data_IF_680432813619
#
_entry.id   IF_680432813619
#
_cell.length_a   1.000
_cell.length_b   1.000
_cell.length_c   1.000
_cell.angle_alpha   90.00
_cell.angle_beta   90.00
_cell.angle_gamma   90.00
#
_symmetry.space_group_name_H-M   'P 1'
#
loop_
_entity.id
_entity.type
_entity.pdbx_description
1 polymer ?
#
# COMPACT_ATOMS: atom_id res chain seq x y z
N UNK A 1 -63.06 -48.02 -60.80
CA UNK A 1 -62.01 -47.12 -60.42
C UNK A 1 -60.33 -47.83 -60.91
N UNK A 2 -60.03 -47.23 -61.67
CA UNK A 2 -58.70 -47.79 -62.37
C UNK A 2 -57.54 -47.78 -61.66
N UNK A 3 -56.44 -48.71 -61.43
CA UNK A 3 -55.63 -48.33 -60.15
C UNK A 3 -54.40 -47.30 -60.68
N UNK A 4 -54.76 -46.54 -61.65
CA UNK A 4 -54.10 -44.90 -61.46
C UNK A 4 -54.55 -43.71 -60.60
N UNK A 5 -55.80 -43.92 -60.24
CA UNK A 5 -56.42 -43.16 -59.59
C UNK A 5 -56.24 -43.56 -58.26
N UNK A 6 -56.11 -44.32 -57.81
CA UNK A 6 -55.96 -44.61 -56.45
C UNK A 6 -54.14 -44.19 -55.89
N UNK A 7 -53.44 -44.52 -57.46
CA UNK A 7 -51.76 -44.41 -57.06
C UNK A 7 -51.63 -43.04 -57.06
N UNK A 8 -52.51 -42.17 -57.87
CA UNK A 8 -52.43 -40.68 -57.76
C UNK A 8 -52.84 -40.06 -56.39
N UNK A 9 -53.94 -40.92 -55.89
CA UNK A 9 -54.55 -39.97 -54.60
C UNK A 9 -53.68 -40.59 -53.39
N UNK A 10 -53.05 -41.58 -53.38
CA UNK A 10 -51.89 -41.84 -52.55
C UNK A 10 -50.45 -41.23 -52.57
N UNK A 11 -50.05 -40.66 -54.01
CA UNK A 11 -48.88 -39.76 -54.15
C UNK A 11 -49.79 -38.39 -53.73
N UNK A 12 -50.72 -37.56 -53.65
CA UNK A 12 -51.45 -36.45 -53.27
C UNK A 12 -51.30 -36.66 -51.49
N UNK A 13 -51.41 -37.50 -50.90
CA UNK A 13 -51.57 -38.01 -49.46
C UNK A 13 -50.05 -38.16 -49.13
N UNK A 14 -48.81 -38.87 -49.43
CA UNK A 14 -47.69 -38.93 -49.13
C UNK A 14 -46.79 -37.19 -49.33
N UNK A 15 -47.67 -36.58 -50.48
CA UNK A 15 -47.24 -35.13 -50.70
C UNK A 15 -47.51 -34.16 -49.80
N UNK A 16 -48.65 -34.20 -49.06
CA UNK A 16 -49.41 -33.66 -48.34
C UNK A 16 -48.96 -33.88 -46.97
N UNK A 17 -48.53 -35.01 -46.58
CA UNK A 17 -47.97 -35.70 -45.48
C UNK A 17 -46.15 -35.24 -45.42
N UNK A 18 -45.30 -34.75 -46.34
CA UNK A 18 -44.02 -34.42 -46.56
C UNK A 18 -44.08 -33.46 -46.45
N UNK A 19 -44.81 -32.23 -47.14
CA UNK A 19 -45.04 -30.58 -46.64
C UNK A 19 -45.19 -30.30 -45.36
N UNK A 20 -46.46 -31.41 -44.66
CA UNK A 20 -46.66 -30.86 -43.47
C UNK A 20 -45.45 -31.31 -42.16
N UNK A 21 -44.64 -32.24 -42.71
CA UNK A 21 -43.71 -32.57 -41.76
C UNK A 21 -42.49 -31.64 -42.08
N UNK A 22 -42.36 -31.04 -43.31
CA UNK A 22 -41.24 -29.59 -43.55
C UNK A 22 -42.15 -29.04 -42.66
N UNK A 23 -43.05 -28.48 -42.81
CA UNK A 23 -43.82 -27.02 -41.83
C UNK A 23 -43.81 -27.31 -40.77
N UNK A 24 -43.88 -28.60 -39.96
CA UNK A 24 -43.67 -28.84 -38.54
C UNK A 24 -42.38 -28.89 -38.29
N UNK A 25 -41.04 -29.22 -38.90
CA UNK A 25 -39.56 -28.90 -39.08
C UNK A 25 -39.15 -27.13 -38.75
N UNK A 26 -39.73 -26.53 -40.01
CA UNK A 26 -39.93 -25.40 -39.74
C UNK A 26 -40.56 -24.38 -38.84
N UNK A 27 -41.58 -24.98 -38.01
CA UNK A 27 -41.96 -24.17 -36.90
C UNK A 27 -41.24 -24.43 -35.82
N UNK A 28 -40.64 -25.78 -35.39
CA UNK A 28 -39.80 -26.28 -34.01
C UNK A 28 -38.27 -25.15 -35.01
N UNK A 29 -38.09 -25.13 -35.66
CA UNK A 29 -36.84 -24.23 -36.11
C UNK A 29 -37.05 -22.82 -35.61
N UNK A 30 -38.19 -22.48 -35.43
CA UNK A 30 -38.62 -20.97 -35.00
C UNK A 30 -38.36 -20.66 -33.48
N UNK A 31 -38.19 -21.38 -32.64
CA UNK A 31 -37.33 -21.46 -31.04
C UNK A 31 -36.40 -21.25 -30.97
N UNK A 32 -35.35 -20.67 -30.13
CA UNK A 32 -34.48 -20.86 -29.17
C UNK A 32 -34.64 -20.15 -28.13
N UNK A 33 -33.50 -20.81 -27.33
CA UNK A 33 -33.37 -20.34 -25.82
C UNK A 33 -32.36 -19.62 -25.84
N UNK A 34 -32.44 -18.48 -24.95
CA UNK A 34 -30.89 -17.70 -24.50
C UNK A 34 -30.91 -17.67 -22.66
N UNK A 35 -29.51 -18.09 -22.54
CA UNK A 35 -28.85 -18.54 -21.04
C UNK A 35 -29.28 -17.16 -20.72
N UNK A 36 -28.58 -17.19 -18.96
CA UNK A 36 -28.54 -16.06 -18.00
C UNK A 36 -27.05 -15.40 -18.51
N UNK A 37 -26.13 -16.41 -18.99
CA UNK A 37 -24.51 -16.00 -19.51
C UNK A 37 -24.39 -15.78 -20.47
N UNK A 38 -25.90 -15.21 -21.38
CA UNK A 38 -25.53 -15.40 -23.16
C UNK A 38 -25.92 -14.06 -23.22
N UNK A 39 -25.35 -13.42 -24.59
CA UNK A 39 -26.04 -12.40 -25.28
C UNK A 39 -26.36 -12.89 -26.20
N UNK A 40 -27.56 -12.92 -27.17
CA UNK A 40 -28.57 -12.97 -28.69
C UNK A 40 -28.54 -11.52 -29.51
N UNK A 41 -28.14 -12.17 -30.80
CA UNK A 41 -28.17 -10.94 -31.54
C UNK A 41 -29.38 -11.54 -32.58
N UNK A 42 -30.00 -10.79 -32.90
CA UNK A 42 -31.23 -11.48 -33.88
C UNK A 42 -30.73 -10.79 -35.22
N UNK A 43 -30.40 -11.62 -36.25
CA UNK A 43 -29.88 -10.86 -37.65
C UNK A 43 -30.92 -11.48 -38.50
N UNK A 44 -31.38 -10.10 -39.15
CA UNK A 44 -32.51 -10.85 -40.26
C UNK A 44 -31.85 -10.36 -42.10
N UNK A 45 -31.94 -11.27 -42.61
CA UNK A 45 -30.87 -11.47 -43.63
C UNK A 45 -29.87 -11.00 -43.86
N UNK A 46 -29.14 -11.29 -42.47
CA UNK A 46 -27.49 -10.97 -42.52
C UNK A 46 -27.67 -9.58 -41.93
N UNK A 47 -28.62 -8.72 -41.73
CA UNK A 47 -28.30 -7.58 -41.11
C UNK A 47 -28.94 -7.14 -39.74
N UNK A 48 -27.93 -7.00 -38.51
CA UNK A 48 -28.29 -6.93 -37.15
C UNK A 48 -29.49 -6.22 -37.09
N UNK A 49 -30.75 -6.55 -36.08
CA UNK A 49 -31.43 -5.85 -35.78
C UNK A 49 -31.76 -5.68 -34.47
N UNK A 50 -31.79 -6.46 -33.60
CA UNK A 50 -31.86 -6.42 -32.09
C UNK A 50 -31.18 -7.40 -31.31
N UNK A 51 -30.89 -6.71 -30.58
CA UNK A 51 -29.75 -7.34 -29.21
C UNK A 51 -31.11 -8.03 -28.14
N UNK A 52 -30.64 -8.78 -28.23
CA UNK A 52 -31.63 -9.64 -26.96
C UNK A 52 -30.62 -10.22 -25.46
N UNK A 53 -30.83 -9.18 -24.51
CA UNK A 53 -30.15 -9.24 -23.45
C UNK A 53 -31.00 -10.19 -22.24
N UNK A 54 -32.12 -10.40 -22.44
CA UNK A 54 -32.89 -11.38 -21.37
C UNK A 54 -33.41 -12.31 -21.41
N UNK A 55 -32.95 -13.49 -20.62
CA UNK A 55 -33.10 -15.13 -20.51
C UNK A 55 -34.43 -15.59 -21.23
N UNK A 56 -34.40 -16.53 -21.42
CA UNK A 56 -35.41 -17.62 -21.93
C UNK A 56 -35.74 -18.00 -23.29
N UNK A 57 -37.62 -18.59 -23.49
CA UNK A 57 -37.39 -18.91 -24.70
C UNK A 57 -37.86 -17.83 -25.85
N UNK A 58 -37.55 -17.59 -26.84
CA UNK A 58 -37.77 -16.52 -27.61
C UNK A 58 -38.57 -17.25 -29.05
N UNK A 59 -39.04 -16.14 -29.84
CA UNK A 59 -39.18 -16.76 -31.38
C UNK A 59 -38.62 -15.97 -32.35
N UNK A 60 -38.16 -16.39 -33.26
CA UNK A 60 -37.71 -16.36 -34.77
C UNK A 60 -37.91 -16.47 -35.78
N UNK A 61 -38.10 -16.05 -36.42
CA UNK A 61 -38.56 -17.07 -38.20
C UNK A 61 -37.55 -17.84 -38.51
N UNK A 62 -37.76 -18.58 -39.43
CA UNK A 62 -37.06 -20.02 -39.65
C UNK A 62 -35.75 -19.52 -40.62
N UNK A 63 -34.70 -20.05 -40.87
CA UNK A 63 -33.53 -20.24 -41.41
C UNK A 63 -34.05 -20.11 -42.76
N UNK A 64 -33.98 -19.42 -44.05
CA UNK A 64 -32.84 -18.43 -44.06
C UNK A 64 -33.04 -16.72 -43.81
N UNK A 65 -34.08 -16.58 -42.92
CA UNK A 65 -34.40 -15.43 -43.01
C UNK A 65 -34.36 -14.74 -41.86
N UNK A 66 -33.91 -15.54 -40.58
CA UNK A 66 -33.35 -15.26 -39.49
C UNK A 66 -32.60 -16.28 -38.74
N UNK A 67 -31.43 -15.56 -38.28
CA UNK A 67 -30.30 -16.04 -37.61
C UNK A 67 -29.97 -15.61 -36.29
N UNK A 68 -29.90 -16.38 -35.12
CA UNK A 68 -29.64 -15.74 -34.17
C UNK A 68 -27.70 -15.97 -33.63
N UNK A 69 -27.13 -15.22 -33.48
CA UNK A 69 -25.77 -15.10 -33.18
C UNK A 69 -25.78 -15.48 -31.50
N UNK A 70 -24.84 -16.34 -30.55
CA UNK A 70 -24.96 -16.14 -29.52
C UNK A 70 -23.55 -16.05 -28.74
N UNK A 71 -23.20 -15.07 -27.84
CA UNK A 71 -22.01 -14.46 -27.52
C UNK A 71 -22.42 -14.16 -25.38
N UNK A 72 -21.20 -15.21 -25.01
CA UNK A 72 -20.84 -14.94 -23.27
C UNK A 72 -21.15 -13.94 -23.18
N UNK A 73 -21.51 -13.49 -21.89
CA UNK A 73 -21.80 -12.40 -21.02
C UNK A 73 -20.38 -12.36 -19.81
N UNK A 74 -20.12 -13.71 -19.37
CA UNK A 74 -18.71 -13.96 -19.02
C UNK A 74 -17.31 -13.10 -18.97
N UNK A 75 -16.56 -12.89 -18.07
CA UNK A 75 -15.35 -12.01 -18.53
C UNK A 75 -14.36 -13.25 -18.89
N UNK A 76 -13.46 -12.48 -20.17
CA UNK A 76 -12.79 -13.10 -21.12
C UNK A 76 -10.80 -12.82 -20.76
N UNK A 77 -10.20 -13.68 -20.40
CA UNK A 77 -8.79 -13.13 -19.92
C UNK A 77 -7.94 -13.28 -21.46
N UNK A 78 -7.01 -12.08 -21.62
CA UNK A 78 -6.81 -12.19 -23.15
C UNK A 78 -5.02 -11.97 -22.22
N UNK A 79 -3.98 -12.58 -22.14
CA UNK A 79 -2.61 -12.95 -22.01
C UNK A 79 -1.79 -12.40 -22.84
N UNK A 80 -0.95 -11.51 -22.86
CA UNK A 80 0.35 -11.20 -23.80
C UNK A 80 1.86 -11.30 -23.05
N UNK A 81 2.45 -12.02 -24.45
CA UNK A 81 3.80 -12.44 -24.12
C UNK A 81 3.65 -13.93 -23.70
N UNK A 82 2.87 -14.52 -22.76
CA UNK A 82 2.89 -15.91 -22.71
C UNK A 82 1.31 -16.52 -22.98
N UNK A 83 1.64 -18.09 -23.35
CA UNK A 83 0.63 -18.73 -24.14
C UNK A 83 0.40 -19.66 -22.81
N UNK A 84 -1.11 -19.89 -22.35
CA UNK A 84 -1.06 -21.23 -21.10
C UNK A 84 -1.30 -22.73 -22.37
N UNK A 85 -0.28 -23.03 -22.42
CA UNK A 85 -0.40 -24.79 -23.10
C UNK A 85 -0.39 -25.76 -22.02
N UNK A 86 -1.47 -25.99 -21.88
CA UNK A 86 -2.06 -27.03 -20.72
C UNK A 86 -1.72 -26.60 -19.03
N UNK A 87 -0.76 -27.31 -18.70
CA UNK A 87 -0.53 -26.73 -17.15
C UNK A 87 1.06 -26.29 -17.13
N UNK A 88 1.69 -25.33 -18.67
CA UNK A 88 2.84 -24.77 -18.55
C UNK A 88 2.33 -23.35 -19.17
N UNK A 89 3.09 -22.24 -18.59
CA UNK A 89 2.97 -21.40 -19.15
C UNK A 89 4.42 -21.34 -20.07
N UNK A 90 4.38 -20.75 -21.79
CA UNK A 90 4.87 -20.49 -22.81
C UNK A 90 5.33 -19.48 -22.77
N UNK A 91 6.41 -18.31 -22.42
CA UNK A 91 7.11 -17.22 -22.89
C UNK A 91 7.43 -16.83 -23.72
N UNK A 92 6.84 -15.84 -24.86
CA UNK A 92 7.21 -15.68 -26.10
C UNK A 92 7.99 -14.12 -26.30
N UNK A 93 9.63 -14.28 -25.72
CA UNK A 93 10.34 -13.48 -25.34
C UNK A 93 10.42 -12.43 -26.52
N UNK A 94 10.15 -12.60 -27.91
CA UNK A 94 9.90 -11.67 -29.17
C UNK A 94 8.97 -10.49 -28.77
N UNK A 95 7.41 -10.85 -27.93
CA UNK A 95 6.38 -9.97 -27.59
C UNK A 95 6.82 -9.39 -26.11
N UNK A 96 7.21 -10.17 -25.42
CA UNK A 96 7.59 -9.35 -23.70
C UNK A 96 8.58 -8.65 -23.38
N UNK A 97 9.86 -8.54 -24.38
CA UNK A 97 11.18 -7.63 -24.36
C UNK A 97 10.79 -6.25 -25.08
N UNK A 98 10.77 -5.50 -24.38
CA UNK A 98 10.63 -4.05 -24.84
C UNK A 98 12.16 -3.06 -23.94
N UNK A 99 11.82 -2.06 -24.27
CA UNK A 99 12.85 -0.82 -24.07
C UNK A 99 12.32 -0.09 -23.04
N UNK A 100 12.58 0.54 -22.11
CA UNK A 100 11.85 1.26 -21.24
C UNK A 100 12.82 2.94 -21.60
N UNK A 101 11.98 4.03 -21.00
CA UNK A 101 12.36 5.24 -21.54
C UNK A 101 13.64 5.38 -20.85
N UNK A 102 14.81 5.65 -20.11
CA UNK A 102 15.91 5.03 -19.84
C UNK A 102 16.72 4.12 -20.41
N UNK A 103 16.06 3.53 -21.26
CA UNK A 103 16.88 2.95 -22.22
C UNK A 103 17.85 1.03 -21.85
N UNK A 104 16.67 0.92 -20.89
CA UNK A 104 17.06 -0.63 -20.24
C UNK A 104 16.15 -1.51 -21.24
N UNK A 105 16.17 -2.67 -20.99
CA UNK A 105 15.50 -3.70 -21.95
C UNK A 105 15.09 -4.50 -20.70
N UNK A 106 14.07 -4.74 -20.49
CA UNK A 106 13.17 -5.24 -19.92
C UNK A 106 12.02 -7.02 -20.47
N UNK A 107 11.74 -7.60 -19.90
CA UNK A 107 10.49 -8.44 -19.74
C UNK A 107 9.47 -8.58 -19.44
N UNK A 108 8.03 -7.67 -20.06
CA UNK A 108 7.11 -7.34 -19.12
C UNK A 108 5.76 -8.53 -19.97
N UNK A 109 4.82 -8.90 -19.29
CA UNK A 109 3.93 -9.34 -19.56
C UNK A 109 3.01 -9.21 -18.84
N UNK A 110 1.29 -9.17 -19.75
CA UNK A 110 0.32 -8.49 -18.96
C UNK A 110 -1.20 -9.92 -19.30
N UNK A 111 -1.83 -9.57 -18.64
CA UNK A 111 -3.19 -10.04 -18.37
C UNK A 111 -4.37 -9.08 -18.83
N UNK A 112 -4.99 -8.84 -19.57
CA UNK A 112 -6.19 -7.88 -19.53
C UNK A 112 -7.47 -9.11 -19.97
N UNK A 113 -8.30 -8.53 -18.35
CA UNK A 113 -9.56 -8.93 -18.40
C UNK A 113 -10.87 -8.61 -18.96
N UNK A 114 -11.71 -8.76 -19.61
CA UNK A 114 -12.10 -7.82 -20.59
C UNK A 114 -13.85 -8.78 -20.74
N UNK A 115 -14.83 -8.11 -20.90
CA UNK A 115 -15.83 -8.53 -21.34
C UNK A 115 -16.82 -7.83 -22.61
N UNK A 116 -17.82 -8.88 -23.01
CA UNK A 116 -18.63 -8.09 -23.80
C UNK A 116 -19.45 -7.05 -22.96
N UNK A 117 -19.96 -5.69 -23.77
CA UNK A 117 -21.09 -4.52 -23.32
C UNK A 117 -21.93 -4.65 -24.78
N UNK A 118 -21.47 -4.32 -26.01
CA UNK A 118 -22.39 -3.97 -27.05
C UNK A 118 -22.08 -5.36 -27.99
N UNK A 119 -23.09 -6.79 -27.98
CA UNK A 119 -22.70 -7.77 -29.17
C UNK A 119 -22.73 -7.25 -30.02
N UNK A 120 -23.53 -6.31 -30.83
CA UNK A 120 -23.72 -5.94 -32.30
C UNK A 120 -22.10 -5.04 -32.77
N UNK A 121 -21.84 -4.24 -31.66
CA UNK A 121 -20.53 -3.62 -32.36
C UNK A 121 -19.25 -5.20 -32.12
N UNK A 122 -19.26 -5.62 -31.24
CA UNK A 122 -18.68 -6.72 -31.49
C UNK A 122 -17.96 -7.93 -32.82
N UNK A 123 -19.78 -7.92 -33.21
CA UNK A 123 -19.34 -9.14 -34.41
C UNK A 123 -19.80 -8.29 -35.52
N UNK A 124 -20.40 -7.70 -35.56
CA UNK A 124 -20.17 -6.44 -36.47
C UNK A 124 -19.16 -5.52 -37.14
N UNK A 125 -18.76 -4.37 -36.14
CA UNK A 125 -18.25 -3.48 -36.50
C UNK A 125 -16.56 -3.68 -36.86
N UNK A 126 -15.91 -5.17 -36.71
CA UNK A 126 -14.93 -5.47 -36.69
C UNK A 126 -14.34 -6.80 -37.31
N UNK A 127 -13.81 -7.48 -38.14
CA UNK A 127 -13.85 -8.98 -38.50
C UNK A 127 -13.33 -9.43 -37.54
N UNK A 128 -12.28 -8.94 -36.70
CA UNK A 128 -11.48 -9.94 -35.63
C UNK A 128 -10.95 -8.65 -34.63
N UNK A 129 -12.08 -8.23 -33.70
CA UNK A 129 -11.97 -7.75 -32.35
C UNK A 129 -10.88 -8.18 -31.25
N UNK A 130 -10.56 -9.56 -31.58
CA UNK A 130 -9.75 -10.02 -30.25
C UNK A 130 -8.19 -9.98 -31.12
N UNK A 131 -8.13 -10.04 -32.15
CA UNK A 131 -7.09 -9.66 -32.67
C UNK A 131 -6.42 -7.80 -32.50
N UNK A 132 -7.47 -6.91 -32.75
CA UNK A 132 -7.33 -5.65 -32.24
C UNK A 132 -7.52 -5.23 -30.93
N UNK A 133 -8.55 -5.72 -29.93
CA UNK A 133 -7.69 -5.98 -28.46
C UNK A 133 -6.20 -6.02 -28.46
N UNK A 134 -5.75 -7.16 -28.58
CA UNK A 134 -4.45 -7.77 -28.30
C UNK A 134 -3.36 -6.71 -29.08
N UNK A 135 -3.49 -6.63 -30.38
CA UNK A 135 -2.65 -5.21 -30.54
C UNK A 135 -2.56 -4.40 -30.37
N UNK A 136 -3.91 -3.53 -29.37
CA UNK A 136 -4.18 -2.29 -28.82
C UNK A 136 -3.52 -2.78 -27.22
N UNK A 137 -3.68 -3.72 -26.84
CA UNK A 137 -3.22 -3.64 -25.30
C UNK A 137 -1.38 -4.08 -25.45
N UNK A 138 -0.90 -4.72 -26.85
CA UNK A 138 0.51 -4.45 -27.16
C UNK A 138 1.19 -3.25 -26.99
N UNK A 139 0.27 -2.41 -27.93
CA UNK A 139 0.51 -0.86 -27.95
C UNK A 139 0.55 0.01 -26.77
N UNK A 140 -0.31 -0.42 -26.20
CA UNK A 140 -0.53 0.40 -24.70
C UNK A 140 0.64 0.43 -23.93
N UNK A 141 0.71 -1.34 -23.79
CA UNK A 141 2.05 -1.83 -22.65
C UNK A 141 3.19 -1.35 -23.23
N UNK A 142 3.79 -1.18 -24.44
CA UNK A 142 4.68 -0.41 -25.11
C UNK A 142 5.12 0.42 -25.08
N UNK A 143 4.12 1.73 -25.36
CA UNK A 143 3.91 3.35 -24.87
C UNK A 143 4.21 3.19 -23.43
N UNK A 144 3.30 2.56 -22.17
CA UNK A 144 4.06 3.41 -21.20
C UNK A 144 5.23 2.88 -20.97
N UNK A 145 5.49 1.67 -20.54
CA UNK A 145 6.78 0.97 -20.90
C UNK A 145 7.88 1.87 -21.30
N UNK A 146 7.38 2.36 -22.59
CA UNK A 146 8.89 3.13 -23.38
C UNK A 146 8.71 4.58 -22.93
N UNK A 147 7.88 5.20 -21.73
CA UNK A 147 7.92 6.46 -21.40
C UNK A 147 8.27 6.24 -19.70
N UNK A 148 8.63 5.20 -18.89
CA UNK A 148 8.91 4.62 -18.05
C UNK A 148 9.98 4.30 -17.77
N UNK A 149 10.59 4.60 -16.23
CA UNK A 149 11.93 4.01 -15.98
C UNK A 149 11.73 2.78 -15.85
N UNK A 150 13.02 1.69 -15.75
CA UNK A 150 12.89 0.17 -14.84
C UNK A 150 12.83 0.45 -13.69
N UNK A 151 13.88 1.30 -12.92
CA UNK A 151 13.08 1.16 -11.70
C UNK A 151 11.80 1.68 -10.93
N UNK A 152 10.85 2.41 -11.92
CA UNK A 152 9.49 2.16 -11.92
C UNK A 152 8.51 0.95 -12.04
N UNK A 153 8.91 0.19 -13.31
CA UNK A 153 8.63 -0.88 -13.30
C UNK A 153 8.60 -2.36 -12.63
N UNK A 154 9.98 -1.70 -12.46
CA UNK A 154 10.09 -3.24 -10.87
C UNK A 154 10.07 -2.75 -9.34
N UNK A 155 9.83 -1.88 -9.24
CA UNK A 155 9.59 -0.91 -7.64
C UNK A 155 7.57 -0.62 -7.98
N UNK A 156 7.84 0.59 -7.10
CA UNK A 156 6.80 1.74 -6.61
C UNK A 156 5.67 2.19 -7.87
N UNK A 157 6.46 2.02 -8.72
CA UNK A 157 6.03 2.72 -9.52
C UNK A 157 4.52 1.32 -10.58
N UNK A 158 4.97 0.66 -10.38
CA UNK A 158 4.55 -0.44 -11.27
C UNK A 158 2.78 -0.11 -11.33
N UNK A 159 2.32 0.51 -10.23
CA UNK A 159 0.77 0.75 -9.90
C UNK A 159 0.48 1.54 -10.68
N UNK A 160 1.40 2.91 -10.78
CA UNK A 160 0.92 4.15 -11.64
C UNK A 160 1.35 3.64 -13.37
N UNK A 161 1.95 2.82 -13.83
CA UNK A 161 2.33 1.65 -14.92
C UNK A 161 1.11 0.93 -15.60
N UNK A 162 0.58 0.17 -14.52
CA UNK A 162 -0.56 -0.95 -14.51
C UNK A 162 -1.92 0.45 -15.16
N UNK A 163 -1.97 1.74 -14.55
CA UNK A 163 -3.24 2.69 -14.17
C UNK A 163 -3.15 3.35 -16.12
N UNK A 164 -1.88 3.47 -15.99
CA UNK A 164 -1.61 4.45 -17.81
C UNK A 164 -1.97 3.57 -18.63
N UNK A 165 -1.62 1.82 -18.16
CA UNK A 165 -1.42 0.85 -19.33
C UNK A 165 -3.04 0.88 -19.59
N UNK A 166 -4.40 1.05 -18.67
CA UNK A 166 -5.25 1.28 -18.36
C UNK A 166 -5.91 1.71 -19.18
N UNK A 167 -5.48 2.92 -19.06
CA UNK A 167 -6.11 4.26 -19.47
C UNK A 167 -6.25 4.53 -21.15
N UNK A 168 -4.74 3.89 -21.65
CA UNK A 168 -4.72 4.10 -23.11
C UNK A 168 -5.34 3.14 -23.38
N UNK A 169 -5.11 1.75 -22.90
CA UNK A 169 -6.29 0.60 -23.72
C UNK A 169 -7.77 0.79 -23.49
N UNK A 170 -8.47 1.60 -22.51
CA UNK A 170 -9.80 2.03 -22.35
C UNK A 170 -9.83 2.89 -23.88
N UNK A 171 -9.02 4.18 -24.20
CA UNK A 171 -9.09 4.92 -25.18
C UNK A 171 -9.21 4.00 -26.79
N UNK A 172 -8.20 3.27 -26.39
CA UNK A 172 -8.30 2.77 -27.94
C UNK A 172 -9.15 2.01 -28.40
N UNK A 173 -10.11 1.06 -26.67
CA UNK A 173 -11.13 0.19 -27.02
C UNK A 173 -12.19 0.88 -27.67
N UNK A 174 -12.14 2.15 -27.00
CA UNK A 174 -13.31 3.40 -27.40
C UNK A 174 -12.99 3.77 -28.89
N UNK A 175 -11.86 4.02 -29.30
CA UNK A 175 -11.85 4.90 -30.60
C UNK A 175 -12.32 3.35 -31.70
N UNK A 176 -11.79 2.49 -31.70
CA UNK A 176 -11.89 1.30 -32.37
C UNK A 176 -13.53 0.89 -32.27
N UNK A 177 -14.38 1.50 -31.38
CA UNK A 177 -15.72 0.94 -30.92
C UNK A 177 -15.53 -0.56 -30.97
N UNK A 178 -14.96 -1.45 -30.69
CA UNK A 178 -14.81 -2.77 -30.32
C UNK A 178 -15.97 -3.42 -29.70
N UNK A 179 -17.18 -2.91 -29.20
CA UNK A 179 -18.27 -3.41 -27.71
C UNK A 179 -18.00 -4.17 -27.43
N UNK A 180 -16.84 -3.84 -26.14
CA UNK A 180 -16.15 -4.43 -25.11
C UNK A 180 -15.73 -3.23 -24.09
N UNK A 181 -15.71 -4.01 -23.11
CA UNK A 181 -15.60 -3.71 -21.62
C UNK A 181 -13.91 -3.94 -21.07
N UNK A 182 -12.91 -3.06 -20.58
CA UNK A 182 -11.85 -3.79 -19.89
C UNK A 182 -12.26 -3.61 -18.67
N UNK A 183 -12.04 -4.61 -17.79
CA UNK A 183 -12.35 -5.37 -16.17
C UNK A 183 -11.65 -4.81 -15.95
N UNK A 184 -10.33 -5.28 -16.00
CA UNK A 184 -8.55 -5.45 -15.18
C UNK A 184 -7.77 -5.35 -15.98
N UNK A 185 -6.32 -4.97 -16.12
CA UNK A 185 -5.28 -5.08 -16.44
C UNK A 185 -4.41 -5.53 -15.26
N UNK A 186 -3.66 -6.37 -15.63
CA UNK A 186 -2.70 -7.09 -14.60
C UNK A 186 -1.33 -7.06 -15.26
N UNK A 187 -0.58 -6.09 -14.90
CA UNK A 187 1.16 -6.68 -15.39
C UNK A 187 1.57 -7.90 -14.41
N UNK A 188 1.61 -9.07 -15.11
CA UNK A 188 1.98 -10.23 -14.66
C UNK A 188 3.53 -10.96 -13.62
N UNK A 189 4.22 -10.01 -14.75
CA UNK A 189 6.09 -10.42 -14.37
C UNK A 189 6.29 -9.34 -15.06
N UNK A 190 7.92 -8.80 -14.57
CA UNK A 190 8.24 -7.81 -15.39
C UNK A 190 9.90 -8.14 -14.44
N UNK A 191 10.64 -8.66 -15.34
CA UNK A 191 11.58 -9.22 -15.65
C UNK A 191 12.98 -8.63 -16.20
N UNK A 192 13.89 -8.78 -15.86
CA UNK A 192 15.36 -8.28 -16.50
C UNK A 192 15.77 -9.61 -17.57
N UNK A 193 16.41 -9.37 -18.68
CA UNK A 193 16.48 -10.36 -19.58
C UNK A 193 18.05 -11.44 -19.57
N UNK A 194 18.46 -10.85 -18.26
CA UNK A 194 19.33 -12.41 -17.92
C UNK A 194 19.59 -12.12 -16.66
N UNK A 195 19.75 -12.84 -15.79
CA UNK A 195 20.64 -13.18 -14.33
C UNK A 195 21.56 -12.41 -13.81
N UNK A 196 22.78 -11.99 -14.73
CA UNK A 196 23.40 -11.30 -14.66
C UNK A 196 23.38 -9.75 -14.48
N UNK A 197 22.19 -9.18 -15.48
CA UNK A 197 21.99 -8.08 -15.55
C UNK A 197 21.21 -8.01 -14.12
N UNK A 198 19.89 -8.25 -13.57
CA UNK A 198 18.99 -8.68 -12.15
C UNK A 198 20.41 -8.50 -11.23
N UNK A 199 21.56 -9.43 -11.43
CA UNK A 199 22.65 -9.28 -10.28
C UNK A 199 22.97 -7.98 -9.81
N UNK A 200 23.26 -7.39 -11.11
CA UNK A 200 23.81 -6.10 -11.64
C UNK A 200 22.79 -5.19 -10.55
N UNK A 201 21.90 -4.98 -11.40
CA UNK A 201 20.66 -4.30 -10.87
C UNK A 201 20.50 -4.56 -9.52
N UNK A 202 20.29 -5.47 -8.93
CA UNK A 202 20.17 -5.85 -7.55
C UNK A 202 21.18 -5.14 -6.70
N UNK A 203 22.75 -5.37 -6.83
CA UNK A 203 23.54 -4.80 -6.46
C UNK A 203 23.59 -2.92 -6.17
N UNK A 204 23.07 -2.43 -7.70
CA UNK A 204 22.74 -0.91 -7.39
C UNK A 204 21.74 -0.71 -6.62
N UNK A 205 20.79 -1.29 -6.57
CA UNK A 205 19.63 -1.07 -5.75
C UNK A 205 19.90 -1.12 -4.14
N UNK A 206 20.46 -2.31 -3.61
CA UNK A 206 21.44 -2.36 -2.32
C UNK A 206 22.28 -1.22 -2.29
N UNK A 207 22.82 -0.80 -2.59
CA UNK A 207 24.06 0.21 -2.84
C UNK A 207 23.64 1.73 -2.48
N UNK A 208 22.00 2.16 -3.50
CA UNK A 208 21.22 3.37 -2.96
C UNK A 208 20.56 3.00 -1.79
N UNK A 209 20.37 1.85 -1.31
CA UNK A 209 18.97 1.55 0.35
C UNK A 209 20.33 1.70 1.24
N UNK A 210 21.72 1.21 1.21
CA UNK A 210 22.54 1.42 1.89
C UNK A 210 23.19 2.98 2.23
N UNK A 211 23.00 3.76 0.86
CA UNK A 211 23.71 5.25 1.17
C UNK A 211 22.43 5.76 1.47
N UNK A 212 21.03 5.67 1.54
CA UNK A 212 19.68 6.29 2.45
C UNK A 212 19.92 5.90 3.51
N UNK A 213 20.19 4.51 4.02
CA UNK A 213 20.10 4.42 5.52
C UNK A 213 21.62 5.22 6.34
N UNK A 214 22.23 5.15 5.95
CA UNK A 214 23.48 5.78 6.54
C UNK A 214 22.91 7.11 6.71
N UNK A 215 22.53 8.08 4.99
CA UNK A 215 22.37 9.49 5.30
C UNK A 215 21.16 9.50 6.60
N UNK A 216 19.80 8.52 6.54
CA UNK A 216 18.73 8.45 7.51
C UNK A 216 19.62 8.12 9.45
N UNK A 217 20.81 7.54 8.92
CA UNK A 217 21.19 6.84 10.65
C UNK A 217 22.22 8.35 10.92
N UNK A 218 22.86 9.08 10.16
CA UNK A 218 23.58 10.08 10.39
C UNK A 218 22.51 11.33 10.59
N UNK A 219 21.34 11.59 10.05
CA UNK A 219 20.33 12.79 10.12
C UNK A 219 19.88 12.28 11.98
N UNK A 220 19.67 11.05 11.92
CA UNK A 220 18.67 10.54 13.26
C UNK A 220 20.00 11.29 14.61
N UNK A 221 21.26 10.70 14.58
CA UNK A 221 22.19 10.81 14.83
C UNK A 221 22.71 12.42 15.18
N UNK A 222 22.27 13.13 14.76
CA UNK A 222 22.21 14.53 14.71
C UNK A 222 21.65 15.44 15.39
N UNK A 223 20.00 14.91 15.27
CA UNK A 223 18.92 15.54 15.68
C UNK A 223 18.93 14.78 17.16
N UNK A 224 19.49 13.84 17.24
CA UNK A 224 19.28 13.08 19.20
C UNK A 224 20.71 14.11 19.51
N UNK A 225 21.78 14.04 19.38
CA UNK A 225 22.81 15.13 19.98
C UNK A 225 22.21 16.82 20.00
N UNK A 226 21.41 17.27 18.84
CA UNK A 226 20.79 18.27 18.79
C UNK A 226 20.14 18.52 20.02
N UNK A 227 18.97 17.31 20.49
CA UNK A 227 18.39 17.43 21.38
C UNK A 227 18.72 16.98 22.91
N UNK A 228 19.89 16.38 22.80
CA UNK A 228 20.49 16.31 24.17
C UNK A 228 21.02 17.28 24.23
N UNK A 229 21.87 18.07 23.38
CA UNK A 229 22.53 19.50 24.49
C UNK A 229 21.84 20.51 24.92
N UNK A 230 20.25 20.86 24.15
CA UNK A 230 19.05 21.69 24.28
C UNK A 230 18.67 21.28 25.73
N UNK A 231 18.40 19.60 25.86
CA UNK A 231 18.17 19.42 27.07
C UNK A 231 19.10 19.80 28.53
N UNK A 232 20.01 19.43 27.74
CA UNK A 232 21.55 19.84 29.40
C UNK A 232 21.87 21.45 29.41
N UNK A 233 21.51 21.84 28.20
CA UNK A 233 21.49 23.83 28.04
C UNK A 233 20.19 24.31 29.32
N UNK A 234 19.13 24.01 29.07
CA UNK A 234 17.86 24.24 29.68
C UNK A 234 17.94 23.84 31.07
N UNK A 235 18.69 22.47 31.70
CA UNK A 235 18.71 21.50 33.05
C UNK A 235 19.80 22.60 33.35
N UNK A 236 20.98 23.25 32.84
CA UNK A 236 22.39 24.36 33.48
C UNK A 236 21.24 25.76 33.78
N UNK A 237 20.64 26.08 32.86
CA UNK A 237 19.88 27.05 33.24
C UNK A 237 19.10 27.25 34.52
N UNK A 238 17.57 26.10 34.34
CA UNK A 238 17.06 25.86 35.50
C UNK A 238 18.06 25.72 36.41
N UNK A 239 18.89 24.89 36.62
CA UNK A 239 19.66 24.55 37.57
C UNK A 239 19.98 26.04 38.39
N UNK A 240 21.32 26.85 37.85
CA UNK A 240 21.90 28.78 37.51
C UNK A 240 20.49 29.04 38.35
N UNK A 241 19.22 29.37 37.32
CA UNK A 241 17.52 30.17 37.91
C UNK A 241 17.70 29.12 39.31
N UNK A 242 17.54 28.32 39.81
CA UNK A 242 17.03 27.08 41.39
C UNK A 242 18.26 27.99 42.04
N UNK A 243 19.70 28.12 42.15
CA UNK A 243 20.42 28.54 43.14
C UNK A 243 20.28 29.71 43.59
N UNK A 244 20.39 30.52 42.34
CA UNK A 244 19.93 32.22 42.45
C UNK A 244 18.58 32.32 43.34
N UNK A 245 17.48 31.74 43.33
CA UNK A 245 16.63 31.76 43.58
C UNK A 245 16.57 31.62 45.56
N UNK A 246 17.20 30.25 45.37
CA UNK A 246 17.74 29.71 46.71
C UNK A 246 18.72 30.55 47.14
N UNK A 247 19.72 31.37 46.95
CA UNK A 247 20.77 31.60 47.52
C UNK A 247 20.48 33.28 47.66
N UNK A 248 18.80 34.05 46.84
CA UNK A 248 18.20 35.05 47.30
C UNK A 248 17.58 34.85 48.61
N UNK A 249 16.33 33.68 48.82
CA UNK A 249 15.87 33.51 49.83
C UNK A 249 16.24 33.28 50.86
N UNK A 250 17.65 32.16 51.11
CA UNK A 250 18.19 32.28 52.03
C UNK A 250 18.60 33.77 52.46
N UNK A 251 19.11 34.51 51.97
CA UNK A 251 19.28 36.04 52.60
C UNK A 251 18.86 36.67 53.14
N UNK A 252 17.34 36.61 52.11
CA UNK A 252 16.46 37.33 52.80
C UNK A 252 15.81 37.03 53.77
N UNK A 253 15.61 35.43 54.41
CA UNK A 253 15.62 34.64 55.69
C UNK A 253 17.14 34.43 56.55
N UNK A 254 18.11 34.90 56.35
CA UNK A 254 18.92 35.49 57.27
C UNK A 254 18.86 37.00 57.91
N UNK A 255 18.25 37.96 56.59
CA UNK A 255 18.14 39.29 57.28
C UNK A 255 17.24 39.31 57.94
N UNK A 256 15.73 38.21 57.53
CA UNK A 256 14.53 38.28 58.44
C UNK A 256 14.72 37.73 60.17
N UNK A 257 15.70 36.77 60.02
CA UNK A 257 16.16 36.17 61.42
C UNK A 257 16.71 37.18 61.96
N UNK A 258 18.20 37.87 61.28
CA UNK A 258 18.48 38.74 62.36
C UNK A 258 17.76 40.24 62.58
N UNK A 259 16.89 40.49 62.22
CA UNK A 259 15.62 41.52 62.44
C UNK A 259 14.91 41.10 63.56
N UNK A 260 14.37 40.19 63.67
CA UNK A 260 13.62 39.70 64.65
C UNK A 260 14.41 39.74 65.69
N UNK A 261 15.75 39.15 66.02
CA UNK A 261 16.90 39.16 67.37
C UNK A 261 17.01 40.07 67.30
N UNK A 262 17.46 40.84 66.47
CA UNK A 262 17.35 42.25 67.10
C UNK A 262 16.82 43.43 67.83
N UNK A 263 15.03 43.42 66.88
CA UNK A 263 14.50 43.93 68.01
C UNK A 263 14.29 43.22 69.22
N UNK A 264 14.34 41.87 69.98
CA UNK A 264 14.41 41.15 70.82
C UNK A 264 15.46 41.59 71.85
N UNK A 265 16.43 41.74 71.08
CA UNK A 265 17.72 42.87 71.67
C UNK A 265 17.95 43.90 72.26
N UNK A 266 16.88 44.63 71.51
CA UNK A 266 16.33 46.03 71.46
C UNK A 266 15.80 45.78 73.05
N UNK A 267 14.63 45.45 73.27
CA UNK A 267 13.77 45.23 74.33
C UNK A 267 14.43 44.83 75.55
N UNK A 268 15.33 43.65 75.45
CA UNK A 268 15.98 42.93 76.56
C UNK A 268 17.23 42.49 76.45
N UNK A 269 18.34 43.67 76.46
CA UNK A 269 19.76 43.52 76.21
C UNK A 269 20.49 42.13 76.62
N UNK A 270 20.18 42.01 77.82
CA UNK A 270 21.21 40.98 79.22
C UNK A 270 20.58 39.62 78.72
N UNK A 271 19.45 39.73 78.78
CA UNK A 271 18.45 38.17 79.25
C UNK A 271 18.79 37.49 77.33
N UNK A 272 18.77 38.62 76.35
CA UNK A 272 18.97 38.15 74.93
C UNK A 272 20.52 37.55 74.73
N UNK A 273 21.46 38.45 75.30
CA UNK A 273 22.96 37.85 75.10
C UNK A 273 22.62 37.18 75.93
N UNK A 274 22.46 36.59 77.30
CA UNK A 274 22.60 35.48 78.14
C UNK A 274 21.78 33.77 77.07
N UNK A 275 21.30 34.38 76.50
CA UNK A 275 20.77 33.40 75.90
C UNK A 275 21.15 32.84 74.40
N UNK A 276 21.52 33.70 73.66
CA UNK A 276 22.18 33.78 72.71
C UNK A 276 23.88 33.04 73.02
N UNK A 277 24.33 33.12 74.22
CA UNK A 277 25.77 32.53 74.16
C UNK A 277 25.10 31.50 74.75
N UNK A 278 24.48 30.74 75.60
CA UNK A 278 23.67 29.40 75.74
C UNK A 278 23.30 28.80 74.47
N UNK A 279 22.40 29.11 73.57
CA UNK A 279 21.99 29.06 72.20
C UNK A 279 23.73 28.34 71.49
N UNK A 280 24.70 29.05 71.61
CA UNK A 280 25.47 28.56 70.42
C UNK A 280 26.55 27.97 71.38
N UNK A 281 26.53 28.54 72.50
CA UNK A 281 27.53 26.37 73.24
C UNK A 281 26.95 25.85 73.26
N UNK A 282 25.01 25.42 73.36
CA UNK A 282 24.34 23.97 72.82
C UNK A 282 25.20 23.78 71.79
N UNK A 283 24.96 24.28 70.75
CA UNK A 283 25.34 24.36 69.13
C UNK A 283 26.80 23.79 69.15
N UNK A 284 27.61 24.22 69.67
CA UNK A 284 29.46 23.95 69.15
C UNK A 284 29.55 22.75 70.32
N UNK A 285 28.86 22.44 71.79
CA UNK A 285 28.82 21.19 72.37
C UNK A 285 28.00 20.21 71.66
N UNK A 286 27.40 20.21 71.03
CA UNK A 286 25.95 18.63 70.69
C UNK A 286 27.31 17.46 70.16
N UNK A 287 28.21 18.14 69.39
CA UNK A 287 29.28 17.11 69.08
C UNK A 287 30.58 16.75 69.57
N UNK A 288 30.60 17.81 70.96
CA UNK A 288 31.69 17.77 71.59
C UNK A 288 31.66 16.59 72.90
N UNK A 289 32.31 15.99 72.81
CA UNK A 289 33.05 14.60 73.78
C UNK A 289 33.41 15.47 75.34
N UNK A 290 31.96 15.01 75.98
CA UNK A 290 32.78 15.41 77.78
C UNK A 290 33.29 14.52 78.34
N UNK A 291 34.76 15.05 78.76
CA UNK A 291 35.45 14.53 79.52
C UNK A 291 35.35 14.98 81.23
N UNK A 292 34.93 13.93 82.28
CA UNK A 292 34.50 14.21 83.37
C UNK A 292 35.62 13.90 83.96
N UNK A 293 36.80 15.12 84.70
CA UNK A 293 38.42 14.57 85.19
C UNK A 293 37.56 14.70 86.97
N UNK A 294 37.81 13.97 88.24
CA UNK A 294 37.68 14.15 89.35
C UNK A 294 39.09 14.14 89.98
N UNK A 295 39.02 15.64 90.67
CA UNK A 295 40.43 16.04 91.30
C UNK A 295 40.95 15.35 92.49
N UNK A 296 40.12 14.35 92.89
CA UNK A 296 40.87 13.51 94.18
C UNK A 296 41.69 12.99 94.54
N UNK A 297 42.68 12.29 93.42
CA UNK A 297 43.35 11.34 93.49
C UNK A 297 45.28 11.73 92.84
N UNK A 298 46.04 12.16 94.05
CA UNK A 298 47.42 12.53 93.01
C UNK A 298 47.76 10.95 91.83
N UNK A 299 47.08 10.79 91.38
CA UNK A 299 47.66 9.47 89.76
C UNK A 299 47.94 10.71 88.54
N UNK A 300 48.27 10.57 88.24
CA UNK A 300 48.70 11.07 86.22
C UNK A 300 48.14 10.45 85.83
N UNK A 301 46.95 10.87 85.00
CA UNK A 301 46.04 10.57 84.32
C UNK A 301 46.38 10.85 82.80
N UNK A 302 46.67 9.76 81.58
CA UNK A 302 47.30 10.06 80.71
C UNK A 302 45.84 9.95 79.76
N UNK A 303 45.71 10.95 79.02
CA UNK A 303 44.60 11.00 77.81
C UNK A 303 44.80 10.92 76.45
N UNK A 304 45.04 9.52 75.89
CA UNK A 304 45.67 8.89 75.19
C UNK A 304 44.99 9.62 73.13
N UNK A 305 45.59 10.52 73.55
CA UNK A 305 45.10 12.23 71.97
C UNK A 305 45.14 10.95 70.84
N UNK A 306 45.87 9.58 70.53
CA UNK A 306 46.24 8.99 69.59
C UNK A 306 44.91 8.30 69.06
N UNK A 307 43.84 8.04 69.76
CA UNK A 307 42.32 8.06 69.37
C UNK A 307 41.66 9.00 68.82
N UNK A 308 41.40 10.22 69.16
CA UNK A 308 41.13 11.34 68.57
C UNK A 308 41.29 11.70 67.23
N UNK A 309 42.65 11.20 66.52
CA UNK A 309 42.72 11.95 65.04
C UNK A 309 42.46 11.00 64.47
N UNK A 310 41.65 9.62 64.82
CA UNK A 310 41.67 8.31 63.74
C UNK A 310 40.11 8.41 63.13
N UNK A 311 39.33 9.36 63.69
CA UNK A 311 37.91 9.18 63.13
C UNK A 311 37.76 10.61 62.73
N UNK A 312 38.79 11.34 61.89
CA UNK A 312 38.24 12.29 61.00
C UNK A 312 38.97 12.00 59.92
N UNK A 313 38.06 10.95 58.61
CA UNK A 313 38.89 10.67 57.80
C UNK A 313 37.23 10.42 56.74
#
# INVERSE_FOLDING_TARGET
MTGKERMKSYGKKIGIGVLMLIFLLLFISCFYTVDQTEYAVLNTFGVPQKEIMSSGLKFKLPYPIQSVEKLSKETFSLTFGYEISGYQEVFNERETKMITGDENIILADLEVQWKIVDPIAFLYHTSDPISILYNATSSSLRGVIGSSTVDDALTDGRTKIINDIRENLISLVHIYDLGISIINVNLQDVDLPTEEVSTAFKSVTDAREERMTKINNANKYRNEKINQVQGEEAAILSRAEGEKIATIEKAKGDVAKFNALYSEYANSKEITKQRLVIETLKEVLKDAKLYIMDESNNTVKYLPIDNLMKEGK
#
